data_IF_047957185513
#
_entry.id   IF_047957185513
#
_cell.length_a   1.000
_cell.length_b   1.000
_cell.length_c   1.000
_cell.angle_alpha   90.00
_cell.angle_beta   90.00
_cell.angle_gamma   90.00
#
_symmetry.space_group_name_H-M   'P 1'
#
loop_
_entity.id
_entity.type
_entity.pdbx_description
1 polymer ?
#
# COMPACT_ATOMS: atom_id res chain seq x y z
N UNK A 1 13.32 -25.40 1.55
CA UNK A 1 12.37 -24.45 0.75
C UNK A 1 11.19 -24.77 1.15
N UNK A 2 10.29 -23.84 1.51
CA UNK A 2 8.57 -23.51 1.16
C UNK A 2 8.52 -23.46 0.02
N UNK A 3 8.35 -24.47 -1.40
CA UNK A 3 7.42 -24.42 -2.45
C UNK A 3 6.79 -22.89 -2.16
N UNK A 4 7.05 -22.05 -3.25
CA UNK A 4 6.08 -20.61 -3.20
C UNK A 4 4.54 -21.08 -3.33
N UNK A 5 4.13 -21.76 -2.67
CA UNK A 5 2.68 -22.14 -3.16
C UNK A 5 2.04 -21.13 -4.32
N UNK A 6 1.92 -19.68 -4.27
CA UNK A 6 1.96 -18.75 -4.80
C UNK A 6 1.64 -18.82 -6.43
N UNK A 7 2.86 -19.58 -6.94
CA UNK A 7 3.31 -19.14 -7.98
C UNK A 7 2.43 -20.22 -9.18
N UNK A 8 1.82 -21.59 -8.50
CA UNK A 8 1.23 -22.40 -9.27
C UNK A 8 -0.37 -21.87 -9.73
N UNK A 9 -0.39 -20.61 -9.02
CA UNK A 9 -2.15 -19.91 -8.92
C UNK A 9 -2.03 -18.96 -9.63
N UNK A 10 -0.27 -18.25 -10.30
CA UNK A 10 -0.46 -17.13 -11.00
C UNK A 10 -1.20 -17.70 -12.52
N UNK A 11 -2.09 -16.40 -12.89
CA UNK A 11 -2.81 -16.00 -14.02
C UNK A 11 -1.42 -16.16 -15.20
N UNK A 12 -2.38 -16.70 -16.34
CA UNK A 12 -0.83 -16.27 -17.49
C UNK A 12 -0.96 -14.79 -18.09
N UNK A 13 -0.20 -14.43 -18.03
CA UNK A 13 0.23 -13.12 -18.57
C UNK A 13 1.22 -12.56 -19.57
N UNK A 14 0.55 -11.96 -21.13
CA UNK A 14 1.54 -11.58 -22.09
C UNK A 14 1.97 -10.05 -21.52
N UNK A 15 3.68 -10.41 -22.01
CA UNK A 15 4.39 -8.79 -21.53
C UNK A 15 3.47 -8.16 -22.24
N UNK A 16 3.14 -8.22 -23.66
CA UNK A 16 2.19 -6.71 -23.98
C UNK A 16 0.87 -6.87 -23.95
N UNK A 17 0.18 -7.70 -23.01
CA UNK A 17 -0.56 -7.15 -22.48
C UNK A 17 -1.64 -5.56 -22.20
N UNK A 18 -2.48 -4.82 -23.11
CA UNK A 18 -3.46 -3.98 -22.52
C UNK A 18 -3.90 -4.00 -21.44
N UNK A 19 -4.19 -2.88 -20.98
CA UNK A 19 -4.92 -2.76 -19.78
C UNK A 19 -6.37 -3.39 -19.60
N UNK A 20 -6.96 -3.28 -20.91
CA UNK A 20 -8.27 -4.02 -20.66
C UNK A 20 -8.48 -5.31 -20.86
N UNK A 21 -7.18 -5.94 -21.23
CA UNK A 21 -7.48 -7.92 -20.95
C UNK A 21 -6.48 -7.94 -19.91
N UNK A 22 -6.10 -7.39 -19.03
CA UNK A 22 -5.55 -7.77 -18.17
C UNK A 22 -6.47 -7.39 -17.14
N UNK A 23 -7.55 -6.47 -17.09
CA UNK A 23 -9.08 -6.23 -16.08
C UNK A 23 -10.01 -7.53 -16.55
N UNK A 24 -9.69 -7.89 -17.75
CA UNK A 24 -11.03 -9.15 -18.14
C UNK A 24 -10.58 -10.47 -17.64
N UNK A 25 -9.52 -10.79 -16.66
CA UNK A 25 -9.27 -11.42 -15.90
C UNK A 25 -9.95 -11.76 -14.51
N UNK A 26 -9.68 -10.73 -14.21
CA UNK A 26 -11.14 -10.32 -12.95
C UNK A 26 -12.74 -10.45 -13.02
N UNK A 27 -13.40 -11.67 -12.57
CA UNK A 27 -14.34 -11.67 -12.41
C UNK A 27 -15.11 -10.08 -12.45
N UNK A 28 -16.57 -10.25 -12.61
CA UNK A 28 -17.48 -9.00 -12.34
C UNK A 28 -17.01 -8.29 -10.81
N UNK A 29 -17.14 -9.12 -10.16
CA UNK A 29 -17.42 -9.41 -8.44
C UNK A 29 -16.06 -8.48 -7.99
N UNK A 30 -14.87 -9.24 -8.45
CA UNK A 30 -13.63 -8.40 -8.40
C UNK A 30 -13.50 -7.46 -8.72
N UNK A 31 -13.65 -6.97 -9.87
CA UNK A 31 -14.07 -5.24 -11.00
C UNK A 31 -14.71 -4.37 -10.02
N UNK A 32 -15.65 -4.92 -9.32
CA UNK A 32 -16.65 -4.04 -8.06
C UNK A 32 -15.89 -4.34 -6.63
N UNK A 33 -15.06 -4.82 -6.85
CA UNK A 33 -13.88 -4.45 -5.11
C UNK A 33 -13.09 -3.65 -5.79
N UNK A 34 -12.45 -3.53 -6.68
CA UNK A 34 -11.68 -2.64 -7.23
C UNK A 34 -12.39 -1.39 -7.46
N UNK A 35 -13.69 -1.22 -7.82
CA UNK A 35 -14.79 0.22 -7.90
C UNK A 35 -14.65 0.62 -6.60
N UNK A 36 -14.96 -0.12 -6.00
CA UNK A 36 -15.28 0.16 -4.23
C UNK A 36 -14.32 0.76 -3.19
N UNK A 37 -12.68 0.14 -3.62
CA UNK A 37 -11.36 0.85 -3.15
C UNK A 37 -10.89 2.18 -3.86
N UNK A 38 -11.71 2.40 -5.01
CA UNK A 38 -11.62 3.76 -5.58
C UNK A 38 -12.64 4.67 -5.64
N UNK A 39 -13.78 4.28 -4.71
CA UNK A 39 -14.61 4.63 -4.33
C UNK A 39 -15.59 5.54 -5.37
N UNK A 40 -15.28 4.46 -6.40
CA UNK A 40 -16.16 4.83 -7.91
C UNK A 40 -17.89 4.52 -7.67
N UNK A 41 -18.87 5.67 -7.49
CA UNK A 41 -20.21 5.48 -7.74
C UNK A 41 -20.47 5.48 -8.92
N UNK A 42 -22.12 4.71 -8.59
CA UNK A 42 -23.14 4.91 -10.01
C UNK A 42 -22.51 3.85 -11.08
N UNK A 43 -21.55 3.03 -10.71
CA UNK A 43 -21.78 2.00 -12.15
C UNK A 43 -21.36 0.71 -11.86
N UNK A 44 -22.00 0.66 -10.72
CA UNK A 44 -22.11 -1.43 -10.34
C UNK A 44 -23.23 -1.74 -11.27
N UNK A 45 -24.11 -1.02 -11.57
CA UNK A 45 -24.65 -1.78 -12.37
C UNK A 45 -24.58 -2.05 -14.15
N UNK A 46 -22.76 -1.74 -14.46
CA UNK A 46 -22.90 -2.06 -15.53
C UNK A 46 -22.38 -3.37 -15.95
N UNK A 47 -22.60 -3.89 -17.00
CA UNK A 47 -22.05 -5.42 -17.47
C UNK A 47 -20.36 -5.29 -17.22
N UNK A 48 -19.94 -6.54 -17.41
CA UNK A 48 -18.30 -6.79 -16.63
C UNK A 48 -17.78 -6.02 -17.91
N UNK A 49 -17.81 -5.99 -19.22
CA UNK A 49 -17.09 -5.11 -20.28
C UNK A 49 -17.33 -3.81 -20.11
N UNK A 50 -18.57 -3.15 -20.17
CA UNK A 50 -18.94 -1.74 -19.57
C UNK A 50 -18.04 -1.18 -18.26
N UNK A 51 -17.96 -2.04 -17.22
CA UNK A 51 -17.09 -1.95 -16.27
C UNK A 51 -15.73 -1.81 -16.34
N UNK A 52 -15.09 -2.79 -16.74
CA UNK A 52 -13.86 -2.79 -17.67
C UNK A 52 -13.44 -1.28 -18.17
N UNK A 53 -14.10 -0.76 -19.33
CA UNK A 53 -14.41 0.68 -20.00
C UNK A 53 -13.91 1.63 -18.89
N UNK A 54 -15.24 2.07 -18.07
CA UNK A 54 -15.12 2.91 -16.86
C UNK A 54 -14.24 2.76 -16.13
N UNK A 55 -13.66 1.54 -15.71
CA UNK A 55 -12.59 1.43 -14.53
C UNK A 55 -11.25 1.73 -15.01
N UNK A 56 -10.69 1.27 -16.26
CA UNK A 56 -9.63 1.91 -16.87
C UNK A 56 -9.19 3.29 -16.99
N UNK A 57 -10.82 3.74 -17.65
CA UNK A 57 -10.89 5.39 -17.49
C UNK A 57 -10.50 6.40 -15.70
N UNK A 58 -11.25 5.57 -15.08
CA UNK A 58 -11.43 6.25 -14.07
C UNK A 58 -9.94 6.70 -13.07
N UNK A 59 -9.77 4.83 -13.54
CA UNK A 59 -8.42 4.68 -12.10
C UNK A 59 -6.98 5.45 -12.88
N UNK A 60 -7.07 5.47 -14.14
CA UNK A 60 -6.11 6.35 -14.75
C UNK A 60 -6.31 7.66 -14.54
N UNK A 61 -7.04 8.98 -14.34
CA UNK A 61 -8.03 9.65 -14.04
C UNK A 61 -7.27 9.91 -12.94
N UNK A 62 -7.43 9.02 -11.59
CA UNK A 62 -7.54 9.26 -10.18
C UNK A 62 -6.02 8.85 -9.88
N UNK A 63 -5.15 7.97 -10.71
CA UNK A 63 -3.69 8.15 -10.08
C UNK A 63 -2.99 9.43 -9.62
N UNK A 64 -3.19 10.35 -9.82
CA UNK A 64 -2.48 11.73 -9.84
C UNK A 64 -2.85 11.88 -7.99
N UNK A 65 -4.22 11.49 -7.27
CA UNK A 65 -4.91 11.79 -6.04
C UNK A 65 -4.42 10.91 -5.23
N UNK A 66 -4.68 9.72 -5.93
CA UNK A 66 -4.35 8.11 -4.84
C UNK A 66 -2.62 8.25 -4.32
N UNK A 67 -1.86 8.38 -5.71
CA UNK A 67 -0.35 8.19 -5.76
C UNK A 67 0.45 9.30 -4.64
N UNK A 68 -0.65 10.33 -4.15
CA UNK A 68 -0.24 10.84 -3.13
C UNK A 68 -0.11 11.02 -1.72
N UNK A 69 -1.28 9.31 -1.19
CA UNK A 69 -1.00 8.40 0.30
C UNK A 69 0.38 7.69 -0.11
N UNK A 70 0.94 7.19 -1.07
CA UNK A 70 1.71 6.38 -0.91
C UNK A 70 3.62 7.20 -0.39
N UNK A 71 3.72 5.89 0.34
CA UNK A 71 5.56 6.00 1.14
C UNK A 71 6.20 5.74 -0.19
N UNK A 72 7.19 5.84 0.17
CA UNK A 72 9.10 5.87 -0.73
C UNK A 72 8.77 4.78 -0.98
N UNK A 73 8.45 3.48 0.05
CA UNK A 73 8.81 1.83 -0.24
C UNK A 73 7.19 1.21 -1.39
N UNK A 74 6.36 2.08 -1.41
CA UNK A 74 5.77 1.52 -2.39
C UNK A 74 6.15 1.78 -3.88
N UNK A 75 6.37 3.57 -3.59
CA UNK A 75 6.69 4.66 -4.92
C UNK A 75 7.32 3.55 -5.49
N UNK A 76 8.88 3.12 -4.60
CA UNK A 76 10.18 2.32 -5.28
C UNK A 76 10.16 1.07 -6.23
N UNK A 77 8.71 0.35 -5.69
CA UNK A 77 8.80 -0.78 -6.03
C UNK A 77 7.85 0.02 -7.61
N UNK A 78 6.61 0.44 -7.54
CA UNK A 78 6.13 0.66 -8.82
C UNK A 78 7.40 1.24 -9.82
N UNK A 79 8.21 2.35 -9.87
CA UNK A 79 9.50 2.35 -10.24
C UNK A 79 10.45 1.65 -10.96
N UNK A 80 10.69 0.22 -10.40
CA UNK A 80 11.53 -0.60 -10.82
C UNK A 80 10.46 -1.39 -11.54
N UNK A 81 8.91 -1.61 -11.26
CA UNK A 81 8.57 -2.31 -12.54
C UNK A 81 8.43 -1.47 -13.72
N UNK A 82 8.48 0.00 -13.47
CA UNK A 82 7.67 0.89 -15.25
C UNK A 82 9.49 0.48 -15.50
N UNK A 83 10.29 0.93 -14.76
CA UNK A 83 12.04 0.89 -15.21
C UNK A 83 12.22 -0.54 -16.13
N UNK A 84 11.61 -1.54 -15.24
CA UNK A 84 11.90 -2.76 -16.27
C UNK A 84 10.92 -3.29 -17.14
N UNK A 85 10.15 -3.05 -17.19
CA UNK A 85 8.73 -2.76 -18.24
C UNK A 85 9.67 -1.86 -19.54
N UNK A 86 9.59 -0.89 -19.13
CA UNK A 86 10.60 0.01 -20.52
C UNK A 86 11.81 -0.54 -21.35
N UNK A 87 12.51 -1.74 -20.40
CA UNK A 87 13.64 -2.35 -20.82
C UNK A 87 13.06 -3.93 -22.03
N UNK A 88 12.01 -4.53 -21.38
CA UNK A 88 11.44 -6.12 -20.92
C UNK A 88 10.07 -6.36 -21.51
N UNK A 89 9.18 -4.99 -21.90
CA UNK A 89 8.13 -5.37 -21.75
C UNK A 89 7.40 -5.63 -20.80
N UNK A 90 7.38 -6.28 -19.56
CA UNK A 90 7.15 -6.69 -18.38
C UNK A 90 8.38 -6.62 -17.39
N UNK A 91 8.51 -6.65 -15.85
CA UNK A 91 9.18 -6.86 -14.66
C UNK A 91 9.53 -8.11 -14.39
N UNK A 92 10.98 -8.12 -14.19
CA UNK A 92 10.85 -9.80 -13.50
C UNK A 92 11.85 -9.19 -12.35
N UNK A 93 10.84 -9.07 -11.55
CA UNK A 93 11.45 -9.15 -10.28
C UNK A 93 11.23 -10.91 -9.47
N UNK A 94 11.97 -10.57 -8.99
CA UNK A 94 11.83 -11.82 -7.68
C UNK A 94 10.96 -11.63 -6.69
N UNK A 95 9.48 -13.04 -6.58
CA UNK A 95 8.99 -13.48 -6.07
C UNK A 95 8.87 -13.27 -4.35
N UNK A 96 8.96 -12.48 -3.22
CA UNK A 96 9.23 -13.08 -2.02
C UNK A 96 8.05 -12.66 -1.33
N UNK A 97 7.84 -12.93 -0.04
CA UNK A 97 6.48 -12.45 0.64
C UNK A 97 6.32 -10.82 0.71
N UNK A 98 7.19 -9.85 0.53
CA UNK A 98 7.10 -8.26 0.31
C UNK A 98 6.99 -8.22 -1.01
N UNK A 99 6.97 -8.53 -2.28
CA UNK A 99 6.98 -8.09 -2.94
C UNK A 99 5.26 -9.02 -3.75
N UNK A 100 5.07 -9.68 -3.14
CA UNK A 100 3.48 -10.80 -3.19
C UNK A 100 3.02 -10.05 -2.96
N UNK A 101 2.64 -9.39 -1.46
CA UNK A 101 2.14 -8.52 -0.58
C UNK A 101 1.77 -6.90 -1.20
N UNK A 102 3.05 -6.47 -1.81
CA UNK A 102 3.07 -5.14 -2.59
C UNK A 102 2.27 -5.46 -4.16
N UNK A 103 2.57 -6.57 -4.75
CA UNK A 103 1.59 -7.02 -5.96
C UNK A 103 -0.15 -6.59 -5.31
N UNK A 104 -0.08 -7.34 -4.89
CA UNK A 104 -1.54 -7.74 -4.34
C UNK A 104 -2.42 -6.62 -3.65
N UNK A 105 -2.10 -5.74 -3.28
CA UNK A 105 -2.45 -4.24 -2.97
C UNK A 105 -2.68 -3.84 -3.95
N UNK A 106 -1.75 -3.75 -4.84
CA UNK A 106 -1.71 -2.43 -6.30
C UNK A 106 -2.34 -3.43 -7.20
N UNK A 107 -2.96 -4.97 -7.29
CA UNK A 107 -3.89 -5.46 -8.03
C UNK A 107 -5.05 -5.10 -8.10
N UNK A 108 -5.74 -5.23 -6.39
CA UNK A 108 -6.54 -5.57 -5.78
C UNK A 108 -7.04 -3.43 -6.21
N UNK A 109 -6.20 -2.57 -6.69
CA UNK A 109 -6.40 -1.49 -7.27
C UNK A 109 -6.41 -1.22 -8.87
N UNK A 110 -6.18 -2.41 -9.85
CA UNK A 110 -5.85 -2.98 -10.68
C UNK A 110 -4.89 -1.83 -11.16
N UNK A 111 -3.50 -1.74 -10.82
CA UNK A 111 -2.82 -0.99 -11.37
C UNK A 111 -1.27 -1.65 -11.35
N UNK A 112 -1.35 -2.99 -10.77
CA UNK A 112 -0.06 -3.70 -11.02
C UNK A 112 -0.79 -5.05 -10.92
N UNK A 113 0.00 -5.66 -11.88
CA UNK A 113 -1.17 -7.15 -12.23
C UNK A 113 0.34 -8.19 -12.00
N UNK A 114 0.58 -9.24 -11.13
CA UNK A 114 0.97 -10.40 -10.96
C UNK A 114 0.81 -11.32 -11.89
N UNK A 115 1.42 -12.01 -12.59
CA UNK A 115 1.56 -13.14 -13.34
C UNK A 115 2.30 -13.96 -13.79
N UNK A 116 2.49 -15.39 -14.44
CA UNK A 116 3.20 -15.74 -15.42
C UNK A 116 3.05 -15.61 -16.53
N UNK A 117 4.55 -16.22 -17.35
CA UNK A 117 4.78 -15.78 -18.74
C UNK A 117 6.06 -16.79 -18.94
N UNK A 118 5.93 -17.71 -19.85
CA UNK A 118 6.77 -19.03 -19.88
C UNK A 118 7.48 -19.43 -18.96
N UNK A 119 6.39 -19.87 -17.41
CA UNK A 119 6.67 -20.38 -16.11
C UNK A 119 7.48 -19.28 -15.49
N UNK A 120 8.12 -17.96 -15.72
CA UNK A 120 8.35 -17.14 -15.41
C UNK A 120 7.66 -16.47 -14.66
N UNK A 121 7.70 -15.45 -13.41
CA UNK A 121 6.82 -14.85 -12.74
C UNK A 121 6.89 -13.16 -13.15
N UNK A 122 6.31 -12.68 -13.56
CA UNK A 122 6.14 -11.25 -14.04
C UNK A 122 5.28 -10.21 -13.35
N UNK A 123 6.19 -8.90 -13.17
CA UNK A 123 4.83 -7.94 -12.61
C UNK A 123 4.81 -7.17 -13.99
N UNK A 124 3.00 -6.87 -14.33
CA UNK A 124 3.04 -5.77 -15.61
C UNK A 124 2.29 -4.52 -14.54
N UNK A 125 2.25 -3.40 -15.08
CA UNK A 125 1.63 -2.01 -15.17
C UNK A 125 1.18 -1.65 -16.40
N UNK A 126 -0.17 -1.83 -17.09
CA UNK A 126 -0.24 -1.06 -18.33
C UNK A 126 0.44 -0.02 -18.67
N UNK A 127 1.05 0.21 -20.61
CA UNK A 127 1.67 1.25 -20.88
C UNK A 127 0.76 2.35 -20.36
N UNK A 128 -0.17 2.89 -20.62
CA UNK A 128 -1.08 3.89 -20.29
C UNK A 128 -0.71 4.29 -19.15
N UNK A 129 -0.79 3.76 -17.84
CA UNK A 129 -0.64 3.82 -16.05
C UNK A 129 0.80 3.70 -16.50
N UNK A 130 2.01 3.34 -16.89
CA UNK A 130 3.03 3.75 -16.24
C UNK A 130 3.63 5.00 -16.99
N UNK A 131 3.00 5.11 -18.30
CA UNK A 131 3.31 6.40 -18.22
C UNK A 131 2.61 8.06 -18.07
N UNK A 132 1.71 8.06 -17.15
CA UNK A 132 0.92 8.45 -16.37
C UNK A 132 1.64 8.65 -14.96
N UNK A 133 1.68 7.58 -14.24
CA UNK A 133 2.42 7.40 -13.08
C UNK A 133 3.75 7.55 -13.07
N UNK A 134 4.50 7.52 -14.42
CA UNK A 134 6.25 7.94 -14.00
C UNK A 134 6.33 9.57 -14.57
N UNK A 135 5.14 10.18 -14.91
CA UNK A 135 5.11 11.68 -15.24
C UNK A 135 4.15 11.88 -13.56
N UNK A 136 3.65 11.59 -12.40
CA UNK A 136 3.13 12.18 -11.34
C UNK A 136 4.38 11.97 -10.75
N UNK A 137 4.94 10.94 -10.62
CA UNK A 137 6.25 10.88 -9.97
C UNK A 137 7.11 11.20 -9.64
N UNK A 138 7.63 12.53 -11.05
CA UNK A 138 8.44 13.10 -11.20
C UNK A 138 8.10 14.39 -10.72
N UNK A 139 6.59 14.79 -10.40
CA UNK A 139 6.56 15.92 -9.94
C UNK A 139 7.40 16.35 -8.32
N UNK A 140 7.80 17.80 -8.66
CA UNK A 140 8.61 17.64 -7.23
C UNK A 140 7.17 17.70 -6.19
N UNK A 141 6.57 18.71 -6.28
CA UNK A 141 4.97 18.21 -5.33
C UNK A 141 4.62 17.22 -4.65
N UNK A 142 4.82 16.03 -5.73
CA UNK A 142 4.64 14.74 -5.44
C UNK A 142 6.02 13.79 -4.68
N UNK A 143 7.22 14.20 -4.79
CA UNK A 143 7.95 13.79 -3.94
C UNK A 143 8.67 14.44 -2.69
N UNK A 144 7.51 15.48 -2.54
CA UNK A 144 7.91 16.07 -1.43
C UNK A 144 6.55 15.39 -0.63
N UNK A 145 5.52 15.13 -0.82
CA UNK A 145 4.43 14.75 -0.22
C UNK A 145 4.87 13.07 0.06
N UNK A 146 5.31 12.52 -0.51
CA UNK A 146 5.95 11.04 -0.23
C UNK A 146 7.01 11.00 0.83
N UNK A 147 7.53 11.80 0.72
CA UNK A 147 8.61 12.35 2.07
C UNK A 147 8.15 12.36 3.31
N UNK A 148 6.72 13.10 3.18
CA UNK A 148 6.27 13.42 4.56
C UNK A 148 5.26 12.38 5.00
N UNK A 149 4.96 11.83 3.63
CA UNK A 149 4.30 10.56 4.36
C UNK A 149 5.13 9.68 5.07
N UNK A 150 6.25 9.69 4.47
CA UNK A 150 7.47 8.39 5.09
C UNK A 150 7.46 8.60 6.50
N UNK A 151 7.13 10.22 6.91
CA UNK A 151 7.29 10.69 7.82
C UNK A 151 6.13 10.44 9.32
N UNK A 152 5.36 10.42 8.58
CA UNK A 152 3.42 9.79 9.12
C UNK A 152 3.45 8.59 9.47
N UNK A 153 4.40 7.54 8.44
CA UNK A 153 4.18 6.30 8.80
C UNK A 153 5.31 5.83 9.55
N UNK A 154 6.51 6.65 9.53
CA UNK A 154 7.81 6.37 10.76
C UNK A 154 6.90 6.95 12.52
N UNK A 155 6.73 8.15 12.37
CA UNK A 155 5.75 8.46 13.75
C UNK A 155 4.27 7.29 14.64
N UNK A 156 3.98 6.88 13.21
CA UNK A 156 2.63 5.96 13.35
C UNK A 156 2.87 4.64 13.53
N UNK A 157 3.89 4.36 12.93
CA UNK A 157 4.09 2.86 13.74
C UNK A 157 5.30 2.71 14.84
N UNK A 158 5.93 3.37 14.89
CA UNK A 158 6.51 4.02 16.34
C UNK A 158 5.90 4.35 17.48
N UNK A 159 4.95 4.88 17.03
CA UNK A 159 3.71 5.01 18.19
C UNK A 159 2.87 3.57 18.68
N UNK A 160 2.73 3.43 17.60
CA UNK A 160 1.52 1.80 17.21
C UNK A 160 2.50 0.50 18.74
N UNK A 161 4.11 0.77 18.26
CA UNK A 161 5.26 -0.04 18.91
C UNK A 161 4.82 0.19 20.93
N UNK A 162 4.37 1.22 21.15
CA UNK A 162 4.21 1.57 22.64
C UNK A 162 2.31 1.23 23.04
N UNK A 163 1.63 1.73 21.95
CA UNK A 163 -0.07 1.80 21.89
C UNK A 163 -0.35 0.23 21.97
N UNK A 164 0.20 -0.51 20.85
CA UNK A 164 -0.69 -1.40 20.18
C UNK A 164 -1.54 -0.66 18.88
N UNK A 165 -2.48 -0.06 19.52
CA UNK A 165 -3.58 0.85 18.88
C UNK A 165 -3.34 1.73 18.64
N UNK A 166 -3.37 2.72 17.51
CA UNK A 166 -3.34 4.30 17.62
C UNK A 166 -4.61 4.84 17.22
N UNK A 167 -5.18 5.73 17.48
CA UNK A 167 -6.34 6.12 17.40
C UNK A 167 -6.03 7.64 16.48
N UNK A 168 -7.29 7.77 16.04
CA UNK A 168 -6.70 9.25 15.32
C UNK A 168 -5.97 10.52 16.40
N UNK A 169 -6.36 10.12 17.14
CA UNK A 169 -6.02 11.37 18.61
C UNK A 169 -4.74 11.36 18.63
N UNK A 170 -4.27 10.06 19.33
CA UNK A 170 -2.79 9.71 19.33
C UNK A 170 -1.91 9.84 18.05
N UNK A 171 -2.70 9.71 16.81
CA UNK A 171 -1.73 9.76 15.30
C UNK A 171 -1.75 11.22 15.71
N UNK A 172 -2.76 12.03 15.61
CA UNK A 172 -2.56 13.57 15.34
C UNK A 172 -1.05 14.36 17.08
N UNK A 173 -1.99 13.68 17.96
CA UNK A 173 -1.18 14.70 18.77
C UNK A 173 0.36 14.04 19.08
N UNK A 174 0.81 12.73 18.44
CA UNK A 174 1.81 12.27 18.24
C UNK A 174 2.40 13.19 16.86
N UNK A 175 2.48 13.56 16.36
CA UNK A 175 2.97 13.68 14.94
C UNK A 175 2.81 15.78 15.25
N UNK A 176 2.11 16.28 15.83
CA UNK A 176 2.16 17.66 15.96
C UNK A 176 3.48 17.78 17.06
N UNK A 177 4.02 16.51 18.14
CA UNK A 177 4.69 16.77 19.13
C UNK A 177 5.81 16.92 18.29
N UNK A 178 6.34 16.27 17.19
CA UNK A 178 7.33 15.54 16.74
C UNK A 178 7.53 16.19 16.05
N UNK A 179 6.81 16.54 14.62
CA UNK A 179 6.71 17.38 13.11
C UNK A 179 6.24 18.75 13.34
N UNK A 180 6.80 19.81 12.21
CA UNK A 180 5.69 20.44 12.38
C UNK A 180 4.81 19.85 11.17
N UNK A 181 3.52 20.73 11.82
CA UNK A 181 2.17 20.40 10.72
C UNK A 181 2.55 21.04 9.17
N UNK A 182 2.55 20.22 8.09
CA UNK A 182 2.48 20.78 6.80
C UNK A 182 1.07 19.81 6.02
N UNK A 183 -0.01 19.47 6.75
CA UNK A 183 -1.04 18.40 6.42
C UNK A 183 -1.31 19.55 5.13
N UNK A 184 -0.98 18.70 3.89
CA UNK A 184 -1.98 18.89 2.38
C UNK A 184 -2.82 17.81 2.59
N UNK A 185 -2.32 16.82 2.76
CA UNK A 185 -2.96 15.39 2.61
C UNK A 185 -2.91 14.84 4.24
N UNK A 186 -4.01 14.27 4.16
CA UNK A 186 -4.40 14.23 6.15
C UNK A 186 -3.31 12.89 6.45
N UNK A 187 -2.71 13.36 7.19
CA UNK A 187 -1.90 12.10 7.75
C UNK A 187 -2.48 10.91 8.43
N UNK A 188 -3.74 11.25 8.58
CA UNK A 188 -4.55 9.54 8.82
C UNK A 188 -4.52 8.66 7.51
N UNK A 189 -5.36 9.68 6.71
CA UNK A 189 -5.59 8.87 5.33
C UNK A 189 -4.04 8.36 5.17
N UNK A 190 -2.97 8.91 4.72
CA UNK A 190 -1.57 8.03 4.59
C UNK A 190 -1.29 6.83 5.30
N UNK A 191 -1.83 7.22 6.86
CA UNK A 191 -1.26 5.89 7.76
C UNK A 191 -2.49 4.59 7.60
N UNK A 192 -3.48 5.00 7.30
CA UNK A 192 -4.32 3.39 6.58
C UNK A 192 -4.16 3.24 5.40
N UNK A 193 -3.62 4.15 4.42
CA UNK A 193 -3.03 3.48 3.52
C UNK A 193 -2.25 2.93 3.28
N UNK A 194 -1.43 2.93 4.72
CA UNK A 194 -0.35 2.21 4.41
C UNK A 194 -0.75 0.80 5.59
N UNK A 195 -1.47 0.92 6.13
CA UNK A 195 -2.04 0.12 6.78
C UNK A 195 -2.76 -1.43 5.83
N UNK A 196 -2.79 -0.65 4.42
CA UNK A 196 -3.85 -1.86 3.65
C UNK A 196 -2.65 -2.50 3.12
N UNK A 197 -1.56 -2.60 3.40
CA UNK A 197 -0.72 -3.87 2.79
C UNK A 197 0.37 -3.79 3.38
N UNK A 198 0.84 -3.37 4.92
CA UNK A 198 1.91 -3.29 5.27
C UNK A 198 1.65 -4.62 6.16
N UNK A 199 2.77 -5.60 6.58
CA UNK A 199 2.97 -6.54 6.95
C UNK A 199 3.39 -6.04 8.71
N UNK A 200 3.77 -4.88 9.09
CA UNK A 200 3.88 -4.11 9.93
C UNK A 200 2.68 -3.59 11.17
N UNK A 201 1.81 -3.36 9.90
CA UNK A 201 0.34 -2.64 11.09
C UNK A 201 -0.89 -3.09 9.90
N UNK A 202 -2.42 -2.70 10.36
CA UNK A 202 -3.50 -2.93 9.56
C UNK A 202 -4.26 -1.94 9.60
N UNK A 203 -4.91 -1.45 9.16
CA UNK A 203 -6.12 -0.43 9.09
C UNK A 203 -6.99 -1.76 9.83
N UNK A 204 -8.01 -0.88 10.75
CA UNK A 204 -9.15 -1.09 11.20
C UNK A 204 -10.24 -0.04 11.31
N UNK A 205 -10.82 0.46 10.57
CA UNK A 205 -11.48 1.40 10.46
C UNK A 205 -10.83 2.76 10.58
N UNK A 206 -10.96 3.92 11.68
CA UNK A 206 -9.85 4.76 11.78
C UNK A 206 -8.96 4.15 12.73
N UNK A 207 -8.65 3.19 12.96
CA UNK A 207 -7.27 2.80 14.12
C UNK A 207 -6.16 2.47 12.63
N UNK A 208 -5.08 2.34 13.53
CA UNK A 208 -3.84 1.88 12.55
C UNK A 208 -3.43 1.15 13.75
N UNK A 209 -3.46 0.00 13.61
CA UNK A 209 -3.37 -1.24 14.87
C UNK A 209 -1.70 -1.89 14.04
N UNK A 210 -0.55 -1.99 15.34
CA UNK A 210 0.44 -3.01 15.00
C UNK A 210 -0.05 -4.34 14.72
N UNK A 211 0.47 -4.92 13.56
CA UNK A 211 0.64 -6.25 13.32
C UNK A 211 0.54 -7.33 14.54
N UNK A 212 1.80 -7.07 15.32
CA UNK A 212 1.36 -7.82 16.54
C UNK A 212 0.90 -8.09 17.37
N UNK A 213 -0.19 -7.35 17.44
CA UNK A 213 -1.53 -7.14 18.34
C UNK A 213 -2.41 -8.04 18.01
N UNK A 214 -3.03 -8.98 19.20
CA UNK A 214 -4.02 -10.13 18.64
C UNK A 214 -5.00 -9.52 19.04
N UNK A 215 -5.64 -8.86 19.59
CA UNK A 215 -7.14 -8.82 20.13
C UNK A 215 -7.08 -6.73 20.33
N UNK A 216 -6.57 -6.12 19.35
CA UNK A 216 -7.68 -4.85 19.27
C UNK A 216 -8.77 -4.22 20.02
N UNK A 217 -9.88 -4.75 19.66
CA UNK A 217 -10.46 -4.71 20.14
C UNK A 217 -10.97 -4.48 21.26
N UNK A 218 -10.37 -5.69 22.34
CA UNK A 218 -10.02 -5.62 23.66
C UNK A 218 -9.13 -4.22 24.58
N UNK A 219 -8.05 -4.51 23.41
CA UNK A 219 -6.95 -3.07 24.12
C UNK A 219 -7.76 -1.84 24.01
N UNK A 220 -8.67 -1.70 22.86
CA UNK A 220 -9.62 -0.18 23.35
C UNK A 220 -10.49 -0.30 24.28
N UNK A 221 -11.19 -1.17 24.46
CA UNK A 221 -12.21 -1.73 25.72
C UNK A 221 -11.17 -1.40 27.03
N UNK A 222 -10.29 -1.58 27.32
CA UNK A 222 -9.63 -1.82 28.46
C UNK A 222 -9.14 0.00 28.61
N UNK A 223 -8.59 0.33 27.45
CA UNK A 223 -8.38 1.66 27.47
C UNK A 223 -9.70 2.72 27.98
N UNK A 224 -10.59 2.55 27.30
CA UNK A 224 -11.73 3.52 27.51
C UNK A 224 -11.99 3.34 29.25
N UNK A 225 -12.11 2.07 29.59
CA UNK A 225 -12.64 1.59 30.91
C UNK A 225 -11.30 2.54 32.16
N UNK A 226 -10.08 2.41 31.62
CA UNK A 226 -9.09 2.93 31.95
C UNK A 226 -8.93 5.00 31.52
N UNK A 227 -9.57 5.84 31.20
CA UNK A 227 -9.34 7.10 30.52
C UNK A 227 -8.77 7.91 31.75
N UNK A 228 -9.52 7.75 32.71
CA UNK A 228 -7.91 7.96 33.77
C UNK A 228 -6.30 8.64 33.96
N UNK A 229 -6.07 6.99 33.65
CA UNK A 229 -4.87 7.08 33.09
C UNK A 229 -4.29 7.91 31.77
N UNK A 230 -3.50 8.54 31.89
CA UNK A 230 -2.27 9.50 31.11
C UNK A 230 -1.41 8.12 30.04
N UNK A 231 -1.79 8.22 28.47
CA UNK A 231 -0.72 7.51 27.42
C UNK A 231 0.56 7.79 28.25
N UNK A 232 1.66 6.89 28.06
CA UNK A 232 3.15 6.96 28.37
C UNK A 232 3.66 7.96 26.89
N UNK A 233 4.66 9.25 27.33
CA UNK A 233 4.86 10.20 25.76
C UNK A 233 6.17 9.59 25.83
N UNK A 234 6.29 8.60 24.82
CA UNK A 234 7.93 8.24 24.26
C UNK A 234 8.20 9.30 23.65
N UNK A 235 9.69 9.60 23.66
CA UNK A 235 10.59 10.86 22.96
C UNK A 235 10.60 10.43 21.48
N UNK A 236 10.97 11.49 20.98
CA UNK A 236 11.40 11.02 19.84
C UNK A 236 12.41 10.27 19.08
N UNK A 237 13.63 10.26 19.95
CA UNK A 237 14.48 9.16 19.71
C UNK A 237 13.55 7.83 20.14
N UNK A 238 12.97 7.78 21.03
CA UNK A 238 12.15 6.09 21.42
C UNK A 238 11.67 6.36 20.40
N UNK A 239 10.78 6.83 19.49
CA UNK A 239 9.92 6.38 18.60
C UNK A 239 11.02 6.19 17.52
N UNK A 240 11.85 6.92 17.23
CA UNK A 240 12.35 6.35 15.56
C UNK A 240 12.89 4.96 15.84
N UNK A 241 13.78 4.97 17.26
CA UNK A 241 14.40 4.21 17.59
C UNK A 241 12.94 2.35 17.31
N UNK A 242 12.05 2.88 18.05
CA UNK A 242 11.38 1.54 17.37
C UNK A 242 10.40 1.52 15.97
N UNK A 243 10.54 2.75 15.37
CA UNK A 243 10.11 1.88 13.75
C UNK A 243 11.43 1.61 13.25
N UNK A 244 12.67 2.13 13.68
CA UNK A 244 14.06 1.50 13.30
C UNK A 244 14.21 0.14 13.53
N UNK A 245 13.48 -0.37 15.08
CA UNK A 245 13.52 -1.87 15.03
C UNK A 245 12.78 -2.69 14.40
N UNK A 246 11.47 -2.60 14.36
CA UNK A 246 10.20 -3.05 13.60
C UNK A 246 11.14 -2.82 12.17
N UNK A 247 11.43 -2.13 11.65
CA UNK A 247 11.34 -1.63 9.84
C UNK A 247 12.59 -2.32 9.80
N UNK A 248 13.55 -2.76 10.61
CA UNK A 248 15.08 -3.08 10.22
C UNK A 248 14.66 -5.38 10.23
N UNK A 249 13.76 -5.37 11.61
CA UNK A 249 13.43 -6.99 11.47
C UNK A 249 12.95 -7.58 10.09
N UNK A 250 12.61 -6.45 9.66
CA UNK A 250 12.16 -6.90 7.98
C UNK A 250 12.96 -6.74 7.29
N UNK A 251 14.13 -6.09 6.56
CA UNK A 251 14.99 -5.92 6.12
C UNK A 251 15.69 -7.27 6.19
N UNK A 252 15.85 -7.80 7.36
CA UNK A 252 16.98 -9.01 7.74
C UNK A 252 16.26 -10.23 7.00
N UNK A 253 14.62 -10.00 7.51
CA UNK A 253 14.04 -10.84 6.47
C UNK A 253 13.82 -10.88 4.99
N UNK A 254 14.44 -9.70 4.14
CA UNK A 254 14.38 -9.36 3.04
C UNK A 254 15.98 -9.99 2.24
N UNK A 255 16.69 -10.17 3.09
CA UNK A 255 18.19 -10.67 2.85
C UNK A 255 18.54 -12.46 3.21
N UNK A 256 17.22 -13.32 3.72
CA UNK A 256 17.53 -14.38 4.31
C UNK A 256 17.39 -15.14 3.32
N UNK A 257 16.68 -14.81 1.88
CA UNK A 257 16.27 -15.63 1.10
C UNK A 257 17.38 -15.15 -0.01
N UNK A 258 18.32 -15.66 0.12
CA UNK A 258 19.10 -16.25 -0.90
C UNK A 258 19.94 -17.46 -1.05
#
# INVERSE_FOLDING_TARGET
MKENLWFEELDNIEPDACYNQLLSNFTKNELNEIRKLWDFHGISQLNKAELIQELTKRIADNLESWLQYLGSEQTEFLKEIIMQCEKYSAAYIEINEFTFYLADYFEARGVVFLGKHQEIAIFLIPEELRIKIKSILNKKSIKKQIRLNDSYIKYAVGCAVYYGVLTPDLLYNSLERYLTPEWRIDPLDVVLEFGEFSHLAYSAGPFFVLGAVEDAPEILIEREERSDLDYYIPSKKEIENAYQNEHSSLKIKRNIIC
#
